data_IF_387859268563
#
_entry.id   IF_387859268563
#
_cell.length_a   1.000
_cell.length_b   1.000
_cell.length_c   1.000
_cell.angle_alpha   90.00
_cell.angle_beta   90.00
_cell.angle_gamma   90.00
#
_symmetry.space_group_name_H-M   'P 1'
#
loop_
_entity.id
_entity.type
_entity.pdbx_description
1 polymer ?
#
# COMPACT_ATOMS: atom_id res chain seq x y z
N UNK A 1 -8.14 -1.01 -10.02
CA UNK A 1 -7.86 -1.42 -8.44
C UNK A 1 -8.48 -2.77 -8.83
N UNK A 2 -8.11 -3.82 -8.06
CA UNK A 2 -8.47 -5.12 -8.28
C UNK A 2 -8.99 -5.75 -6.70
N UNK A 3 -9.88 -6.11 -6.61
CA UNK A 3 -10.48 -6.67 -5.87
C UNK A 3 -10.29 -8.52 -6.11
N UNK A 4 -9.05 -8.86 -5.13
CA UNK A 4 -8.82 -10.29 -5.07
C UNK A 4 -10.13 -10.74 -4.48
N UNK A 5 -10.69 -12.17 -4.70
CA UNK A 5 -11.94 -12.59 -4.03
C UNK A 5 -10.92 -13.29 -2.89
N UNK A 6 -11.73 -14.15 -1.86
CA UNK A 6 -10.96 -14.70 -0.77
C UNK A 6 -9.91 -15.95 -1.50
N UNK A 7 -8.73 -16.00 -0.51
CA UNK A 7 -7.78 -16.96 -0.93
C UNK A 7 -8.45 -18.42 -0.27
N UNK A 8 -7.74 -19.21 -0.42
CA UNK A 8 -8.24 -20.69 -0.08
C UNK A 8 -8.55 -21.06 1.13
N UNK A 9 -8.08 -20.39 1.90
CA UNK A 9 -8.89 -20.17 3.04
C UNK A 9 -9.98 -19.34 3.34
N UNK A 10 -10.40 -18.76 3.24
CA UNK A 10 -11.69 -18.16 3.37
C UNK A 10 -11.41 -16.93 3.91
N UNK A 11 -10.58 -16.56 4.76
CA UNK A 11 -10.06 -15.60 5.52
C UNK A 11 -9.70 -14.34 5.26
N UNK A 12 -9.04 -14.34 3.99
CA UNK A 12 -8.44 -13.40 3.49
C UNK A 12 -9.14 -12.29 2.09
N UNK A 13 -9.65 -11.03 2.74
CA UNK A 13 -9.97 -10.29 1.64
C UNK A 13 -8.81 -9.39 0.91
N UNK A 14 -8.37 -9.58 -0.26
CA UNK A 14 -7.38 -8.57 -0.80
C UNK A 14 -7.11 -7.69 -1.69
N UNK A 15 -7.08 -6.03 -1.19
CA UNK A 15 -7.53 -5.06 -2.39
C UNK A 15 -6.26 -4.49 -2.87
N UNK A 16 -6.14 -4.52 -4.11
CA UNK A 16 -4.82 -3.84 -4.67
C UNK A 16 -5.41 -2.72 -5.66
N UNK A 17 -4.32 -1.55 -4.92
CA UNK A 17 -4.78 -0.28 -5.25
C UNK A 17 -3.08 0.59 -6.00
N UNK A 18 -3.60 1.19 -6.01
CA UNK A 18 -2.13 2.05 -7.35
C UNK A 18 -1.83 3.81 -6.24
N UNK A 19 -0.76 3.63 -5.58
CA UNK A 19 -0.39 4.53 -4.58
C UNK A 19 -0.01 5.45 -5.90
N UNK A 20 -0.80 6.84 -5.82
CA UNK A 20 -0.61 7.84 -6.29
C UNK A 20 -1.04 8.22 -7.70
N UNK A 21 -2.62 7.56 -8.26
CA UNK A 21 -3.42 7.21 -8.92
C UNK A 21 -4.45 8.60 -8.21
N UNK A 22 -5.23 9.35 -8.76
CA UNK A 22 -5.91 10.13 -8.30
C UNK A 22 -7.21 9.71 -8.09
N UNK A 23 -7.54 8.98 -9.19
CA UNK A 23 -8.82 7.61 -9.10
C UNK A 23 -8.50 6.95 -7.54
N UNK A 24 -7.70 6.62 -7.78
CA UNK A 24 -7.36 5.37 -6.39
C UNK A 24 -7.70 6.17 -4.89
N UNK A 25 -7.87 7.27 -4.48
CA UNK A 25 -7.57 8.32 -3.35
C UNK A 25 -9.00 8.16 -2.58
N UNK A 26 -10.11 7.91 -3.58
CA UNK A 26 -11.28 7.57 -2.29
C UNK A 26 -11.31 6.51 -1.86
N UNK A 27 -10.80 5.33 -2.18
CA UNK A 27 -10.93 4.01 -2.30
C UNK A 27 -9.46 3.78 -0.71
N UNK A 28 -7.97 4.49 -0.62
CA UNK A 28 -7.74 5.10 0.64
C UNK A 28 -7.56 5.32 1.35
N UNK A 29 -8.70 6.22 1.66
CA UNK A 29 -9.78 7.05 2.25
C UNK A 29 -10.39 6.09 3.19
N UNK A 30 -11.25 5.15 2.05
CA UNK A 30 -12.39 4.51 2.44
C UNK A 30 -11.15 2.81 3.43
N UNK A 31 -10.23 2.66 2.83
CA UNK A 31 -9.04 1.58 3.75
C UNK A 31 -8.87 2.08 4.90
N UNK A 32 -8.60 3.66 5.25
CA UNK A 32 -8.41 4.08 6.32
C UNK A 32 -9.50 4.12 7.28
N UNK A 33 -10.77 4.27 6.64
CA UNK A 33 -11.93 4.32 7.99
C UNK A 33 -12.20 2.60 7.80
N UNK A 34 -12.06 1.89 7.48
CA UNK A 34 -12.08 0.43 7.57
C UNK A 34 -10.99 0.27 8.62
N UNK A 35 -9.82 0.42 8.58
CA UNK A 35 -8.58 0.08 9.13
C UNK A 35 -8.95 0.13 11.02
N UNK A 36 -9.66 1.86 11.01
CA UNK A 36 -9.91 2.28 12.11
C UNK A 36 -11.38 1.77 12.59
N UNK A 37 -12.09 1.21 11.62
CA UNK A 37 -13.44 0.03 12.28
C UNK A 37 -13.28 -0.84 12.76
N UNK A 38 -12.17 -2.04 11.69
CA UNK A 38 -11.41 -3.11 12.60
C UNK A 38 -10.68 -3.49 13.31
N UNK A 39 -9.78 -2.34 13.73
CA UNK A 39 -8.64 -2.45 14.55
C UNK A 39 -7.51 -3.03 13.72
N UNK A 40 -6.40 -2.62 14.21
CA UNK A 40 -5.00 -2.94 14.26
C UNK A 40 -4.76 -4.27 13.95
N UNK A 41 -5.49 -5.42 14.62
CA UNK A 41 -4.81 -6.91 14.76
C UNK A 41 -5.98 -7.66 13.44
N UNK A 42 -6.76 -6.79 13.18
CA UNK A 42 -7.18 -7.30 12.14
C UNK A 42 -7.29 -6.55 10.74
N UNK A 43 -6.36 -5.83 10.12
CA UNK A 43 -6.29 -5.24 9.17
C UNK A 43 -4.35 -5.14 9.01
N UNK A 44 -4.10 -5.31 7.68
CA UNK A 44 -2.51 -5.30 7.59
C UNK A 44 -2.53 -4.44 6.13
N UNK A 45 -1.91 -3.77 6.11
CA UNK A 45 -1.59 -2.78 4.73
C UNK A 45 0.10 -3.01 4.63
N UNK A 46 -0.09 -3.78 3.00
CA UNK A 46 1.69 -4.04 2.51
C UNK A 46 1.25 -3.27 1.41
N UNK A 47 2.25 -2.46 1.47
CA UNK A 47 3.10 -1.44 0.19
C UNK A 47 3.76 -2.27 -0.13
N UNK A 48 3.70 -2.47 -1.81
CA UNK A 48 4.83 -2.19 -2.74
C UNK A 48 5.47 -1.58 -3.60
N UNK A 49 6.69 -1.52 -3.54
CA UNK A 49 6.80 0.08 -4.38
C UNK A 49 8.55 -0.44 -5.04
N UNK A 50 8.09 -0.42 -6.72
CA UNK A 50 9.84 -0.67 -7.52
C UNK A 50 11.06 0.28 -7.06
N UNK A 51 11.90 -0.41 -6.39
CA UNK A 51 13.20 0.41 -6.43
C UNK A 51 14.11 0.09 -7.26
N UNK A 52 14.21 1.05 -8.41
CA UNK A 52 15.13 0.91 -9.60
C UNK A 52 16.15 0.85 -9.47
N UNK A 53 17.77 0.44 -9.60
CA UNK A 53 18.71 0.46 -9.49
C UNK A 53 19.28 0.46 -11.30
N UNK A 54 19.79 1.97 -10.96
CA UNK A 54 19.89 2.54 -12.64
C UNK A 54 21.18 1.87 -13.13
N UNK A 55 21.70 0.96 -13.81
CA UNK A 55 22.79 0.39 -14.30
C UNK A 55 23.82 1.19 -14.66
N UNK A 56 23.88 2.51 -15.09
CA UNK A 56 24.79 3.81 -15.62
C UNK A 56 25.27 4.25 -13.81
N UNK A 57 24.60 4.18 -12.76
CA UNK A 57 24.98 4.76 -11.65
C UNK A 57 25.24 3.84 -10.27
N UNK A 58 24.64 2.72 -10.97
CA UNK A 58 24.62 1.35 -9.40
C UNK A 58 23.80 2.33 -7.88
N UNK A 59 23.04 3.15 -8.23
CA UNK A 59 22.45 4.19 -7.30
C UNK A 59 21.30 3.53 -7.25
N UNK A 60 20.34 2.75 -6.11
CA UNK A 60 18.76 2.85 -5.90
C UNK A 60 18.46 4.04 -5.86
N UNK A 61 17.15 3.95 -6.47
CA UNK A 61 16.02 5.61 -6.37
C UNK A 61 15.17 5.12 -6.11
N UNK A 62 15.44 5.66 -4.31
CA UNK A 62 14.52 5.71 -2.61
C UNK A 62 13.38 6.71 -2.88
N UNK A 63 14.09 7.30 -3.30
CA UNK A 63 13.08 8.68 -3.25
C UNK A 63 11.36 8.80 -3.54
N UNK A 64 11.21 8.02 -5.07
CA UNK A 64 9.50 7.71 -5.11
C UNK A 64 8.68 6.92 -4.13
N UNK A 65 9.69 5.74 -3.34
CA UNK A 65 8.89 5.01 -1.90
C UNK A 65 8.88 5.80 -1.18
N UNK A 66 9.54 6.79 -1.02
CA UNK A 66 9.82 7.40 0.59
C UNK A 66 8.35 8.42 -0.07
N UNK A 67 8.20 9.16 -1.02
CA UNK A 67 7.19 10.03 -1.17
C UNK A 67 5.85 9.12 -1.14
N UNK A 68 5.41 8.00 -1.59
CA UNK A 68 4.62 6.95 -1.42
C UNK A 68 4.23 6.61 -0.08
N UNK A 69 5.04 6.64 0.87
CA UNK A 69 5.04 5.84 2.39
C UNK A 69 4.63 7.20 3.18
N UNK A 70 5.12 8.59 2.98
CA UNK A 70 4.76 9.45 3.28
C UNK A 70 3.29 10.04 3.27
N UNK A 71 2.70 9.29 1.86
CA UNK A 71 1.56 9.86 1.40
C UNK A 71 -0.17 9.39 2.36
N UNK A 72 0.79 8.03 2.22
CA UNK A 72 -0.42 6.44 2.81
C UNK A 72 -0.34 6.85 4.55
N UNK A 73 1.38 7.28 4.87
CA UNK A 73 1.28 7.79 6.36
C UNK A 73 0.09 8.81 6.79
N UNK A 74 0.22 10.11 6.01
CA UNK A 74 -0.85 11.08 6.11
C UNK A 74 -1.89 11.01 6.10
N UNK A 75 -2.14 9.62 5.25
CA UNK A 75 -3.75 9.11 5.42
C UNK A 75 -4.05 8.42 6.62
N UNK A 76 -3.70 7.97 7.49
CA UNK A 76 -3.36 7.46 9.08
C UNK A 76 -3.18 5.87 8.41
N UNK A 77 -2.75 5.65 7.59
CA UNK A 77 -2.37 4.19 7.12
C UNK A 77 -1.08 3.80 8.09
N UNK A 78 -1.23 2.89 9.11
CA UNK A 78 -0.05 1.73 9.44
C UNK A 78 0.54 0.67 8.37
N UNK A 79 1.46 1.09 7.53
CA UNK A 79 2.19 0.52 6.63
C UNK A 79 2.96 -0.79 7.76
N UNK A 80 2.75 -1.83 7.20
CA UNK A 80 3.19 -2.80 7.89
C UNK A 80 4.38 -3.35 7.25
N UNK A 81 4.58 -3.79 6.02
CA UNK A 81 5.72 -4.04 5.33
C UNK A 81 5.84 -3.18 3.80
N UNK A 82 6.84 -2.73 3.43
CA UNK A 82 7.32 -2.20 2.05
C UNK A 82 8.72 -3.00 1.78
N UNK A 83 8.15 -3.68 0.38
CA UNK A 83 8.44 -4.25 -0.27
C UNK A 83 9.41 -3.68 -1.34
N UNK A 84 10.35 -4.00 -1.50
CA UNK A 84 11.54 -3.20 -2.56
C UNK A 84 11.94 -3.73 -4.01
#
# INVERSE_FOLDING_TARGET
MQLCGPDESGYNESVIVNAGDIESMPFIEALGQFSYRVGQRNFCLVHVSLVPVLNTVGEQKTKPTQHSVRGLRGLGLGLALVYH
#
